data_IF_295363311592
#
_entry.id   IF_295363311592
#
_cell.length_a   1.000
_cell.length_b   1.000
_cell.length_c   1.000
_cell.angle_alpha   90.00
_cell.angle_beta   90.00
_cell.angle_gamma   90.00
#
_symmetry.space_group_name_H-M   'P 1'
#
loop_
_entity.id
_entity.type
_entity.pdbx_description
1 polymer ?
#
# COMPACT_ATOMS: atom_id res chain seq x y z
N UNK A 1 32.31 12.39 2.09
CA UNK A 1 32.22 11.15 2.32
C UNK A 1 33.50 10.27 3.55
N UNK A 2 34.53 11.43 3.84
CA UNK A 2 35.22 10.49 4.77
C UNK A 2 34.70 10.97 5.92
N UNK A 3 34.08 10.98 6.44
CA UNK A 3 33.49 11.55 7.74
C UNK A 3 32.29 10.11 8.76
N UNK A 4 32.14 9.57 7.90
CA UNK A 4 30.77 8.85 8.38
C UNK A 4 31.28 7.08 8.36
N UNK A 5 32.62 7.41 8.45
CA UNK A 5 32.92 5.78 8.22
C UNK A 5 34.01 5.53 9.33
N UNK A 6 33.64 4.57 10.53
CA UNK A 6 34.35 4.08 11.48
C UNK A 6 35.16 2.88 11.02
N UNK A 7 36.66 2.67 10.90
CA UNK A 7 37.12 1.87 9.76
C UNK A 7 37.13 0.50 10.90
N UNK A 8 37.15 1.07 11.90
CA UNK A 8 36.98 -0.36 12.61
C UNK A 8 36.50 -1.70 12.69
N UNK A 9 35.27 -1.64 12.12
CA UNK A 9 34.37 -2.95 12.38
C UNK A 9 34.73 -3.38 10.33
N UNK A 10 35.59 -3.16 9.88
CA UNK A 10 35.48 -3.64 8.38
C UNK A 10 36.91 -5.20 8.66
N UNK A 11 37.48 -5.62 9.50
CA UNK A 11 37.76 -7.12 9.71
C UNK A 11 37.31 -7.98 10.33
N UNK A 12 35.77 -7.69 10.33
CA UNK A 12 34.56 -8.17 10.71
C UNK A 12 33.70 -9.07 9.31
N UNK A 13 34.17 -8.32 8.15
CA UNK A 13 33.57 -8.34 7.13
C UNK A 13 34.60 -9.02 6.13
N UNK A 14 35.09 -10.52 6.70
CA UNK A 14 35.32 -11.50 5.90
C UNK A 14 34.60 -12.01 4.81
N UNK A 15 34.88 -12.33 4.32
CA UNK A 15 33.96 -12.68 2.59
C UNK A 15 33.23 -14.11 3.45
N UNK A 16 32.31 -14.38 3.92
CA UNK A 16 31.60 -15.28 3.64
C UNK A 16 31.23 -15.88 1.95
N UNK A 17 31.76 -16.88 1.50
CA UNK A 17 31.13 -17.59 0.16
C UNK A 17 29.66 -17.87 0.63
N UNK A 18 28.87 -17.86 1.64
CA UNK A 18 27.23 -18.00 1.62
C UNK A 18 26.92 -16.99 0.65
N UNK A 19 25.55 -17.59 -0.09
CA UNK A 19 24.95 -16.78 -0.43
C UNK A 19 24.32 -15.52 0.31
N UNK A 20 24.60 -14.33 -0.47
CA UNK A 20 24.06 -12.91 0.54
C UNK A 20 22.85 -13.13 0.64
N UNK A 21 22.40 -12.47 1.60
CA UNK A 21 21.43 -11.88 1.94
C UNK A 21 21.44 -10.20 2.70
N UNK A 22 20.88 -9.48 1.77
CA UNK A 22 20.83 -7.71 2.51
C UNK A 22 20.87 -7.29 1.29
N UNK A 23 21.07 -5.65 1.08
CA UNK A 23 21.25 -4.84 0.00
C UNK A 23 22.61 -4.66 -0.39
N UNK A 24 22.60 -4.86 -1.78
CA UNK A 24 23.61 -3.62 -2.93
C UNK A 24 23.95 -2.47 -3.19
N UNK A 25 24.55 -1.95 -3.11
CA UNK A 25 24.61 -0.77 -3.33
C UNK A 25 25.41 -0.23 -4.39
N UNK A 26 25.55 0.42 -5.71
CA UNK A 26 26.33 0.51 -6.29
C UNK A 26 26.36 1.98 -7.14
N UNK A 27 27.17 2.66 -7.45
CA UNK A 27 27.11 4.42 -7.98
C UNK A 27 28.51 4.23 -8.95
N UNK A 28 28.33 4.81 -10.17
CA UNK A 28 29.13 4.45 -11.23
C UNK A 28 29.01 6.01 -11.79
N UNK A 29 29.50 6.01 -12.71
CA UNK A 29 29.55 7.33 -13.86
C UNK A 29 28.25 7.13 -14.70
N UNK A 30 27.54 6.44 -15.05
CA UNK A 30 26.05 5.97 -15.64
C UNK A 30 25.19 6.18 -14.50
N UNK A 31 25.08 6.14 -13.40
CA UNK A 31 24.17 5.50 -12.55
C UNK A 31 24.33 5.39 -10.87
N UNK A 32 23.11 5.27 -10.25
CA UNK A 32 22.81 4.37 -9.15
C UNK A 32 21.66 3.51 -9.21
N UNK A 33 22.30 2.17 -8.53
CA UNK A 33 21.37 1.31 -8.19
C UNK A 33 21.67 0.94 -6.84
N UNK A 34 20.36 0.52 -6.16
CA UNK A 34 20.15 -0.60 -4.82
C UNK A 34 19.18 -1.59 -5.44
N UNK A 35 20.26 -2.52 -4.58
CA UNK A 35 18.88 -3.84 -4.73
C UNK A 35 19.03 -4.83 -3.95
N UNK A 36 17.96 -5.61 -3.38
CA UNK A 36 17.86 -6.27 -1.99
C UNK A 36 18.03 -7.99 -2.28
N UNK A 37 19.03 -8.86 -1.82
CA UNK A 37 18.82 -10.02 -2.18
C UNK A 37 18.24 -11.05 -0.87
N UNK A 38 18.05 -12.01 -1.04
CA UNK A 38 18.03 -13.52 -0.08
C UNK A 38 18.34 -14.35 -0.40
N UNK A 39 19.51 -14.97 -0.04
CA UNK A 39 20.33 -15.98 -0.09
C UNK A 39 20.91 -16.27 -2.12
N UNK A 40 21.60 -14.99 -1.84
CA UNK A 40 21.87 -14.45 -3.43
C UNK A 40 21.03 -14.45 -4.89
N UNK A 41 19.53 -14.85 -4.40
CA UNK A 41 19.01 -14.12 -5.38
C UNK A 41 18.19 -12.99 -5.24
N UNK A 42 18.21 -12.13 -6.04
CA UNK A 42 17.34 -10.44 -6.09
C UNK A 42 15.78 -10.88 -4.86
N UNK A 43 15.44 -10.02 -4.00
CA UNK A 43 14.61 -10.06 -3.57
C UNK A 43 13.75 -8.94 -2.84
N UNK A 44 12.95 -8.28 -3.03
CA UNK A 44 12.51 -6.84 -2.74
C UNK A 44 12.41 -5.94 -3.55
N UNK A 45 12.97 -4.70 -3.05
CA UNK A 45 12.98 -3.95 -3.59
C UNK A 45 14.16 -3.75 -4.50
N UNK A 46 14.61 -3.14 -5.86
CA UNK A 46 15.66 -3.04 -6.67
C UNK A 46 15.17 -1.50 -7.74
N UNK A 47 16.29 -0.27 -6.93
CA UNK A 47 16.38 0.97 -7.40
C UNK A 47 17.28 1.13 -8.48
N UNK A 48 16.88 1.97 -9.38
CA UNK A 48 17.99 2.05 -10.78
C UNK A 48 17.74 3.61 -11.41
N UNK A 49 18.80 4.18 -11.30
CA UNK A 49 18.92 5.47 -11.84
C UNK A 49 19.84 5.89 -12.69
N UNK A 50 19.35 6.54 -14.26
CA UNK A 50 20.45 6.69 -14.97
C UNK A 50 20.69 8.35 -14.78
N UNK A 51 22.34 8.75 -14.83
CA UNK A 51 22.95 9.66 -14.74
C UNK A 51 22.61 10.37 -16.51
N UNK A 52 22.66 9.64 -17.22
CA UNK A 52 22.97 10.00 -18.35
C UNK A 52 20.97 10.44 -19.43
N UNK A 53 19.93 9.55 -18.86
CA UNK A 53 18.79 9.50 -19.50
C UNK A 53 17.80 10.51 -18.44
N UNK A 54 18.19 10.82 -17.24
CA UNK A 54 17.62 11.34 -16.41
C UNK A 54 16.13 10.24 -16.04
N UNK A 55 16.77 8.56 -15.81
CA UNK A 55 15.55 7.92 -16.09
C UNK A 55 15.93 7.54 -14.44
N UNK A 56 14.73 6.73 -13.96
CA UNK A 56 14.41 5.80 -12.77
C UNK A 56 13.40 5.15 -13.11
N UNK A 57 14.25 3.59 -12.51
CA UNK A 57 13.55 2.51 -13.12
C UNK A 57 13.70 1.72 -11.48
N UNK A 58 12.50 1.41 -10.91
CA UNK A 58 12.11 0.58 -9.50
C UNK A 58 11.58 -0.70 -9.97
N UNK A 59 12.31 -1.86 -9.50
CA UNK A 59 11.75 -3.08 -10.16
C UNK A 59 11.56 -3.58 -8.59
N UNK A 60 10.32 -4.27 -8.43
CA UNK A 60 10.06 -5.17 -7.29
C UNK A 60 10.00 -6.92 -7.67
N UNK A 61 11.28 -7.37 -6.80
CA UNK A 61 11.51 -8.81 -7.23
C UNK A 61 10.89 -9.60 -6.27
N UNK A 62 10.27 -11.09 -7.02
CA UNK A 62 10.40 -12.22 -5.79
C UNK A 62 11.20 -12.96 -5.85
N UNK A 63 12.25 -13.29 -5.15
CA UNK A 63 13.22 -14.67 -5.64
C UNK A 63 13.75 -15.08 -6.96
N UNK A 64 14.46 -13.62 -7.82
CA UNK A 64 15.42 -13.50 -8.91
C UNK A 64 14.57 -12.87 -9.63
N UNK A 65 12.95 -13.28 -9.66
CA UNK A 65 12.13 -12.49 -10.94
C UNK A 65 11.35 -11.35 -10.75
N UNK A 66 11.51 -10.63 -11.15
CA UNK A 66 10.92 -9.45 -11.50
C UNK A 66 9.51 -9.34 -11.54
N UNK A 67 8.61 -8.86 -10.75
CA UNK A 67 7.31 -8.56 -10.25
C UNK A 67 6.67 -7.28 -10.44
N UNK A 68 7.12 -6.13 -10.41
CA UNK A 68 6.63 -4.81 -10.45
C UNK A 68 8.11 -3.58 -11.23
N UNK A 69 7.92 -3.16 -12.65
CA UNK A 69 9.06 -2.34 -12.58
C UNK A 69 8.07 -1.09 -13.01
N UNK A 70 8.58 -0.15 -12.49
CA UNK A 70 8.15 1.60 -12.49
C UNK A 70 9.31 2.30 -13.42
N UNK A 71 9.15 2.62 -14.08
CA UNK A 71 10.12 3.89 -14.89
C UNK A 71 9.42 4.63 -15.18
N UNK A 72 10.43 5.85 -15.10
CA UNK A 72 10.38 7.52 -15.50
C UNK A 72 11.20 7.65 -16.50
N UNK A 73 11.55 8.47 -17.59
CA UNK A 73 12.42 9.45 -17.66
C UNK A 73 12.11 10.00 -19.18
N UNK A 74 13.37 10.75 -19.15
CA UNK A 74 12.86 12.11 -19.94
C UNK A 74 13.82 11.62 -21.96
N UNK A 75 13.04 11.61 -22.76
CA UNK A 75 13.52 11.97 -23.54
C UNK A 75 14.14 12.51 -24.46
N UNK A 76 14.49 12.56 -25.51
CA UNK A 76 15.53 13.80 -26.35
C UNK A 76 14.38 14.92 -26.46
N UNK A 77 14.58 15.53 -27.00
CA UNK A 77 13.36 16.89 -26.97
C UNK A 77 12.14 17.41 -26.16
N UNK A 78 12.49 16.83 -24.64
CA UNK A 78 11.52 17.52 -23.31
C UNK A 78 10.46 16.67 -23.47
N UNK A 79 10.11 15.66 -24.28
CA UNK A 79 9.00 14.45 -23.59
C UNK A 79 9.42 13.44 -22.45
N UNK A 80 8.65 13.57 -21.52
CA UNK A 80 8.41 12.74 -20.48
C UNK A 80 8.07 11.56 -20.68
N UNK A 81 8.46 10.31 -21.05
CA UNK A 81 7.52 9.07 -20.30
C UNK A 81 7.62 8.43 -18.97
N UNK A 82 6.05 8.19 -18.36
CA UNK A 82 5.99 7.56 -17.29
C UNK A 82 5.56 6.44 -17.89
N UNK A 83 6.22 5.05 -17.96
CA UNK A 83 5.96 3.56 -18.08
C UNK A 83 5.72 2.96 -16.27
N UNK A 84 4.71 2.98 -15.90
CA UNK A 84 4.19 1.69 -15.03
C UNK A 84 4.14 0.30 -15.50
N UNK A 85 5.11 0.18 -15.62
CA UNK A 85 5.27 -1.64 -15.82
C UNK A 85 5.15 -2.33 -14.94
N UNK A 86 3.95 -1.95 -13.71
CA UNK A 86 4.05 -3.21 -13.19
C UNK A 86 4.09 -4.30 -14.11
N UNK A 87 4.18 -6.06 -13.31
CA UNK A 87 4.08 -7.11 -14.37
C UNK A 87 2.83 -7.45 -14.24
N UNK A 88 1.73 -6.07 -14.02
CA UNK A 88 0.13 -6.52 -13.30
C UNK A 88 0.21 -5.05 -13.00
N UNK A 89 -0.40 -4.17 -13.77
CA UNK A 89 -1.66 -3.56 -13.41
C UNK A 89 -2.53 -4.27 -12.96
N UNK A 90 -3.09 -4.82 -11.66
CA UNK A 90 -2.87 -5.71 -10.96
C UNK A 90 -4.81 -5.97 -11.41
N UNK A 91 -5.52 -4.96 -12.08
CA UNK A 91 -6.93 -5.17 -12.39
C UNK A 91 -6.74 -5.58 -13.72
N UNK A 92 -5.75 -5.14 -14.63
CA UNK A 92 -5.68 -5.31 -15.93
C UNK A 92 -3.99 -5.57 -16.73
N UNK A 93 -3.87 -6.88 -17.12
CA UNK A 93 -2.78 -6.90 -18.06
C UNK A 93 -2.58 -6.07 -19.00
N UNK A 94 -2.12 -5.43 -19.54
CA UNK A 94 -1.54 -4.70 -20.60
C UNK A 94 -0.37 -5.57 -21.75
N UNK A 95 -1.19 -5.45 -22.70
CA UNK A 95 -0.57 -6.56 -24.14
C UNK A 95 -0.65 -5.12 -25.44
N UNK A 96 0.88 -5.30 -25.86
CA UNK A 96 1.05 -4.53 -27.45
C UNK A 96 0.33 -5.93 -28.67
N UNK A 97 -0.17 -5.17 -28.72
CA UNK A 97 -0.93 -6.06 -30.29
C UNK A 97 -0.01 -5.23 -31.36
N UNK A 98 0.94 -5.65 -31.96
CA UNK A 98 1.51 -5.08 -33.48
C UNK A 98 1.49 -6.17 -33.92
N UNK A 99 1.50 -6.32 -35.48
CA UNK A 99 2.68 -6.95 -36.73
C UNK A 99 3.26 -5.44 -37.52
N UNK A 100 4.27 -5.92 -37.13
CA UNK A 100 5.05 -5.07 -38.30
C UNK A 100 5.07 -5.21 -39.86
N UNK A 101 4.81 -4.55 -40.75
CA UNK A 101 5.15 -4.66 -42.24
C UNK A 101 5.85 -2.80 -42.23
N UNK A 102 6.72 -2.79 -43.03
CA UNK A 102 8.03 -1.43 -43.36
C UNK A 102 7.15 -0.31 -43.57
N UNK A 103 5.85 -0.24 -43.49
CA UNK A 103 5.04 1.15 -43.66
C UNK A 103 3.75 1.35 -43.12
N UNK A 104 3.53 0.89 -42.14
CA UNK A 104 2.22 1.71 -41.15
C UNK A 104 2.70 1.04 -39.52
N UNK A 105 3.33 1.84 -38.89
CA UNK A 105 3.21 1.71 -37.15
C UNK A 105 1.75 2.28 -36.59
N UNK A 106 1.32 0.83 -36.20
CA UNK A 106 -0.14 0.61 -35.10
C UNK A 106 0.36 -0.26 -34.08
N UNK A 107 0.28 0.87 -33.16
CA UNK A 107 0.57 -0.22 -31.67
C UNK A 107 -0.86 -0.51 -31.15
N UNK A 108 -1.51 -1.51 -31.32
CA UNK A 108 -3.01 -1.64 -30.19
C UNK A 108 -2.57 -2.14 -28.91
N UNK A 109 -2.86 -1.44 -28.05
CA UNK A 109 -3.08 -1.78 -26.24
C UNK A 109 -4.26 -2.50 -26.14
N UNK A 110 -4.41 -4.01 -25.95
CA UNK A 110 -5.44 -4.51 -25.19
C UNK A 110 -4.98 -4.68 -23.70
N UNK A 111 -5.94 -4.36 -23.00
CA UNK A 111 -6.20 -4.41 -21.53
C UNK A 111 -6.36 -5.99 -20.95
N UNK A 112 -6.28 -6.95 -19.82
CA UNK A 112 -6.74 -7.74 -19.87
C UNK A 112 -7.14 -8.27 -18.33
N UNK A 113 -8.40 -8.18 -17.79
CA UNK A 113 -8.71 -7.82 -16.52
C UNK A 113 -8.42 -9.10 -15.51
N UNK A 114 -7.71 -9.00 -14.22
CA UNK A 114 -7.32 -10.14 -13.53
C UNK A 114 -8.06 -10.33 -12.17
N UNK A 115 -8.79 -11.62 -11.82
CA UNK A 115 -10.29 -11.95 -10.90
C UNK A 115 -9.67 -12.57 -9.86
N UNK A 116 -10.22 -12.49 -8.65
CA UNK A 116 -9.68 -13.62 -7.71
C UNK A 116 -10.07 -14.98 -7.92
N UNK A 117 -10.77 -14.85 -8.91
CA UNK A 117 -10.94 -16.90 -9.32
C UNK A 117 -9.52 -16.78 -10.19
N UNK A 118 -9.10 -16.15 -10.92
CA UNK A 118 -8.34 -15.97 -11.92
C UNK A 118 -6.57 -16.13 -10.77
N UNK A 119 -6.90 -16.06 -9.61
CA UNK A 119 -6.05 -16.02 -8.43
C UNK A 119 -6.20 -17.52 -7.71
N UNK A 120 -7.12 -18.15 -7.95
CA UNK A 120 -6.95 -19.56 -7.99
C UNK A 120 -6.47 -20.78 -8.25
N UNK A 121 -5.00 -20.85 -8.66
CA UNK A 121 -4.10 -21.44 -9.94
C UNK A 121 -4.53 -23.34 -9.19
N UNK A 122 -4.56 -23.66 -8.21
CA UNK A 122 -5.01 -25.08 -8.82
C UNK A 122 -6.31 -25.16 -9.29
N UNK A 123 -7.05 -24.23 -9.60
CA UNK A 123 -8.29 -24.44 -10.48
C UNK A 123 -8.21 -23.92 -12.19
N UNK A 124 -7.48 -23.05 -11.84
CA UNK A 124 -6.97 -22.49 -13.40
C UNK A 124 -5.88 -23.69 -14.05
N UNK A 125 -5.00 -24.00 -13.35
CA UNK A 125 -4.20 -25.31 -14.10
C UNK A 125 -4.89 -26.14 -14.33
N UNK A 126 -6.07 -26.86 -13.53
CA UNK A 126 -6.95 -28.15 -13.98
C UNK A 126 -7.85 -27.93 -14.89
N UNK A 127 -8.39 -26.16 -15.33
CA UNK A 127 -8.95 -25.83 -16.23
C UNK A 127 -8.41 -25.89 -17.19
N UNK A 128 -7.28 -25.20 -17.38
CA UNK A 128 -6.33 -24.69 -18.66
C UNK A 128 -5.32 -25.58 -18.84
N UNK A 129 -5.53 -26.98 -18.64
CA UNK A 129 -4.15 -28.22 -18.96
C UNK A 129 -3.58 -28.06 -20.30
N UNK A 130 -4.42 -27.92 -21.28
CA UNK A 130 -4.23 -27.81 -22.48
C UNK A 130 -3.39 -27.12 -22.88
N UNK A 131 -3.18 -25.91 -22.44
CA UNK A 131 -2.79 -24.38 -22.25
C UNK A 131 -1.34 -24.70 -21.85
N UNK A 132 -0.90 -25.37 -20.75
CA UNK A 132 0.38 -25.54 -20.12
C UNK A 132 1.20 -26.59 -21.15
N UNK A 133 0.09 -27.49 -21.20
CA UNK A 133 0.74 -28.92 -22.38
C UNK A 133 1.44 -27.98 -23.43
N UNK A 134 0.49 -27.20 -24.21
CA UNK A 134 0.80 -26.59 -25.85
C UNK A 134 2.09 -25.74 -25.20
N UNK A 135 2.22 -24.93 -24.17
CA UNK A 135 3.07 -24.45 -24.03
C UNK A 135 4.72 -25.12 -23.93
N UNK A 136 4.66 -26.10 -23.20
CA UNK A 136 5.54 -26.89 -23.05
C UNK A 136 6.16 -27.45 -24.04
N UNK A 137 5.23 -28.22 -24.70
CA UNK A 137 5.65 -28.83 -26.12
C UNK A 137 6.23 -27.63 -27.13
N UNK A 138 6.22 -26.41 -26.73
CA UNK A 138 6.74 -25.57 -27.40
C UNK A 138 5.85 -24.60 -28.33
N UNK A 139 4.47 -25.05 -28.53
CA UNK A 139 3.03 -24.64 -29.60
C UNK A 139 2.94 -23.28 -29.59
N UNK A 140 3.32 -22.69 -28.40
CA UNK A 140 3.27 -20.95 -28.14
C UNK A 140 4.26 -20.26 -26.63
N UNK A 141 4.21 -19.49 -26.50
CA UNK A 141 5.60 -18.72 -26.07
C UNK A 141 5.18 -17.61 -25.73
N UNK A 142 5.94 -17.37 -24.52
CA UNK A 142 5.73 -16.17 -23.65
C UNK A 142 7.24 -15.55 -23.88
N UNK A 143 7.38 -14.70 -24.47
CA UNK A 143 9.24 -14.08 -24.47
C UNK A 143 9.55 -13.20 -23.45
N UNK A 144 8.73 -12.54 -23.09
CA UNK A 144 9.11 -11.97 -21.61
C UNK A 144 7.75 -11.72 -20.60
N UNK A 145 7.80 -12.45 -18.88
CA UNK A 145 6.80 -12.01 -18.38
C UNK A 145 5.99 -10.80 -18.22
N UNK A 146 7.05 -9.89 -18.70
CA UNK A 146 6.50 -8.16 -18.25
C UNK A 146 6.36 -7.52 -19.73
N UNK A 147 5.68 -7.94 -20.89
CA UNK A 147 5.88 -7.44 -22.01
C UNK A 147 5.17 -8.16 -23.25
N UNK A 148 5.04 -9.77 -23.60
CA UNK A 148 4.64 -9.82 -24.86
C UNK A 148 4.29 -11.63 -24.57
N UNK A 149 3.07 -12.09 -24.96
CA UNK A 149 2.71 -13.33 -25.00
C UNK A 149 1.86 -13.70 -26.53
N UNK A 150 2.62 -14.62 -27.40
CA UNK A 150 2.38 -15.02 -29.02
C UNK A 150 2.09 -16.19 -28.67
N UNK A 151 0.61 -15.89 -28.79
CA UNK A 151 -0.23 -16.93 -28.72
C UNK A 151 -0.84 -17.71 -30.23
N UNK A 152 -0.89 -18.76 -30.96
CA UNK A 152 -1.13 -19.63 -31.80
C UNK A 152 -2.95 -19.54 -32.36
N UNK A 153 -3.28 -19.36 -30.61
CA UNK A 153 -4.72 -20.43 -30.32
C UNK A 153 -5.60 -19.08 -30.59
N UNK A 154 -5.31 -17.55 -30.74
CA UNK A 154 -6.56 -16.92 -30.95
C UNK A 154 -7.39 -16.73 -29.55
N UNK A 155 -6.90 -17.47 -28.27
CA UNK A 155 -7.33 -17.40 -26.69
C UNK A 155 -6.19 -16.78 -25.66
N UNK A 156 -6.02 -15.42 -26.15
CA UNK A 156 -5.01 -14.90 -25.67
C UNK A 156 -5.24 -14.91 -24.20
N UNK A 157 -6.25 -13.99 -23.67
CA UNK A 157 -6.38 -14.37 -22.34
C UNK A 157 -6.81 -15.32 -21.36
N UNK A 158 -6.84 -16.52 -21.87
CA UNK A 158 -6.87 -17.39 -21.47
C UNK A 158 -5.47 -18.12 -21.06
N UNK A 159 -4.92 -18.14 -22.24
CA UNK A 159 -3.60 -18.43 -22.21
C UNK A 159 -2.54 -17.57 -21.58
N UNK A 160 -2.24 -16.27 -21.54
CA UNK A 160 -1.70 -15.32 -20.67
C UNK A 160 -1.79 -15.50 -19.22
N UNK A 161 -3.02 -15.29 -18.86
CA UNK A 161 -3.51 -15.79 -17.32
C UNK A 161 -2.87 -17.13 -16.78
N UNK A 162 -3.01 -18.41 -17.24
CA UNK A 162 -2.79 -19.38 -17.07
C UNK A 162 -1.04 -19.97 -17.37
N UNK A 163 -0.34 -19.38 -18.20
CA UNK A 163 0.98 -19.52 -18.42
C UNK A 163 1.81 -18.85 -17.41
N UNK A 164 1.66 -17.09 -16.64
CA UNK A 164 1.80 -16.23 -16.20
C UNK A 164 2.06 -17.10 -14.66
N UNK A 165 0.66 -17.56 -14.51
CA UNK A 165 0.68 -18.00 -13.06
C UNK A 165 2.09 -19.42 -12.85
N UNK A 166 1.72 -20.32 -14.07
CA UNK A 166 2.32 -21.79 -14.18
C UNK A 166 4.13 -20.88 -13.89
N UNK A 167 4.56 -20.30 -14.56
CA UNK A 167 5.64 -19.84 -14.83
C UNK A 167 6.21 -19.14 -13.08
N UNK A 168 5.23 -18.35 -12.62
CA UNK A 168 5.58 -17.85 -11.31
C UNK A 168 5.82 -19.18 -10.65
N UNK A 169 4.63 -19.94 -10.24
CA UNK A 169 5.00 -21.17 -9.40
C UNK A 169 6.34 -22.09 -9.54
N UNK A 170 6.23 -22.24 -11.00
CA UNK A 170 7.69 -23.59 -11.08
C UNK A 170 8.76 -22.00 -10.56
N UNK A 171 9.02 -20.31 -10.86
CA UNK A 171 10.14 -20.26 -9.98
C UNK A 171 10.03 -20.07 -8.49
N UNK A 172 8.77 -19.74 -7.94
CA UNK A 172 8.31 -20.22 -6.72
C UNK A 172 9.35 -21.43 -6.07
N UNK A 173 8.94 -22.50 -6.88
CA UNK A 173 9.65 -24.27 -6.41
C UNK A 173 10.97 -24.33 -6.92
N UNK A 174 11.47 -23.90 -7.75
CA UNK A 174 12.57 -24.03 -7.90
C UNK A 174 13.51 -23.52 -7.28
N UNK A 175 13.27 -22.14 -6.56
CA UNK A 175 14.02 -20.99 -6.06
C UNK A 175 14.15 -21.56 -4.36
N UNK A 176 12.72 -21.77 -4.17
CA UNK A 176 12.39 -22.27 -2.37
C UNK A 176 11.77 -23.46 -2.37
N UNK A 177 11.74 -24.92 -3.18
CA UNK A 177 11.75 -26.06 -2.79
C UNK A 177 10.12 -26.05 -2.67
N UNK A 178 9.16 -25.12 -2.52
CA UNK A 178 8.05 -24.76 -2.62
C UNK A 178 6.80 -24.49 -2.82
N UNK A 179 5.83 -23.98 -3.29
CA UNK A 179 5.04 -22.49 -3.15
C UNK A 179 4.31 -22.06 -2.13
N UNK A 180 4.39 -20.46 -2.15
CA UNK A 180 4.09 -20.18 -1.16
C UNK A 180 2.39 -19.78 -1.79
N UNK A 181 1.87 -19.74 -0.95
CA UNK A 181 0.18 -18.98 -1.36
C UNK A 181 0.69 -17.34 -1.24
N UNK A 182 0.68 -17.02 -2.80
CA UNK A 182 0.33 -15.84 -2.83
C UNK A 182 -0.93 -14.57 -2.15
N UNK A 183 -1.03 -14.20 -0.92
CA UNK A 183 -1.99 -13.74 -0.19
C UNK A 183 -1.78 -12.14 -0.39
N UNK A 184 -0.44 -11.63 -1.11
CA UNK A 184 -0.42 -10.16 -1.91
C UNK A 184 -1.46 -9.98 -3.05
N UNK A 185 -1.54 -10.91 -3.67
CA UNK A 185 -2.05 -10.75 -4.62
C UNK A 185 -4.09 -10.42 -4.64
N UNK A 186 -4.00 -11.83 -3.57
CA UNK A 186 -5.48 -11.92 -3.28
C UNK A 186 -5.94 -10.46 -2.11
N UNK A 187 -5.28 -9.80 -1.56
CA UNK A 187 -5.12 -8.87 -1.04
C UNK A 187 -5.33 -7.29 -1.53
N UNK A 188 -4.89 -7.77 -3.20
CA UNK A 188 -4.48 -6.23 -4.33
C UNK A 188 -5.34 -6.28 -4.69
N UNK A 189 -6.00 -7.54 -5.22
CA UNK A 189 -7.50 -7.60 -6.21
C UNK A 189 -8.78 -7.32 -5.33
N UNK A 190 -8.75 -7.92 -4.01
CA UNK A 190 -9.86 -7.55 -3.17
C UNK A 190 -9.92 -5.88 -3.00
N UNK A 191 -8.53 -5.17 -2.73
CA UNK A 191 -9.05 -3.63 -2.49
C UNK A 191 -9.76 -2.75 -3.60
N UNK A 192 -9.49 -3.56 -5.04
CA UNK A 192 -9.83 -2.79 -6.02
C UNK A 192 -11.51 -3.08 -5.93
N UNK A 193 -12.00 -4.65 -5.77
CA UNK A 193 -13.58 -4.51 -5.50
C UNK A 193 -13.95 -4.19 -4.07
N UNK A 194 -13.30 -3.32 -3.45
CA UNK A 194 -13.96 -2.93 -2.28
C UNK A 194 -14.16 -1.30 -2.95
N UNK A 195 -13.30 -0.51 -3.61
CA UNK A 195 -13.14 0.43 -4.33
C UNK A 195 -14.79 1.18 -4.55
N UNK A 196 -15.21 0.08 -5.29
CA UNK A 196 -16.75 0.45 -5.62
C UNK A 196 -18.08 0.64 -4.42
N UNK A 197 -17.47 0.30 -3.22
CA UNK A 197 -18.52 -0.03 -2.15
C UNK A 197 -18.16 1.49 -1.52
N UNK A 198 -17.22 2.18 -1.66
CA UNK A 198 -17.19 3.70 -1.27
C UNK A 198 -18.34 4.82 -1.38
N UNK A 199 -18.72 5.05 0.21
CA UNK A 199 -20.18 5.88 -0.14
C UNK A 199 -19.62 7.36 0.65
N UNK A 200 -20.04 8.22 -0.48
CA UNK A 200 -19.02 9.39 -0.24
C UNK A 200 -20.26 10.86 0.51
N UNK A 201 -21.11 9.71 1.02
CA UNK A 201 -22.48 10.83 1.06
C UNK A 201 -22.49 10.04 3.13
N UNK A 202 -23.73 11.00 3.52
CA UNK A 202 -23.75 10.95 4.85
C UNK A 202 -24.88 10.04 5.07
N UNK A 203 -24.20 8.83 5.40
CA UNK A 203 -25.41 7.85 5.84
C UNK A 203 -25.34 7.86 7.34
N UNK A 204 -25.30 7.92 8.21
CA UNK A 204 -25.29 8.31 9.33
C UNK A 204 -26.49 8.10 10.35
N UNK A 205 -26.45 7.42 11.35
CA UNK A 205 -27.65 7.11 12.35
C UNK A 205 -28.01 8.41 12.56
N UNK A 206 -29.64 8.57 12.64
CA UNK A 206 -30.08 10.43 12.96
C UNK A 206 -29.28 10.51 14.31
N UNK A 207 -29.94 9.40 15.45
CA UNK A 207 -29.30 9.58 16.88
C UNK A 207 -27.95 9.15 17.40
N UNK A 208 -27.03 9.39 17.04
CA UNK A 208 -25.43 8.89 17.31
C UNK A 208 -25.38 9.27 18.85
N UNK A 209 -24.97 8.65 19.71
CA UNK A 209 -24.91 8.41 20.85
C UNK A 209 -23.30 7.88 21.29
N UNK A 210 -22.82 6.76 20.68
CA UNK A 210 -21.79 6.57 20.77
C UNK A 210 -21.24 6.59 19.26
N UNK A 211 -19.55 7.15 19.93
CA UNK A 211 -18.43 7.33 18.96
C UNK A 211 -17.03 6.29 19.47
N UNK A 212 -16.58 5.98 17.86
CA UNK A 212 -15.32 5.24 18.27
C UNK A 212 -14.08 5.66 17.90
N UNK A 213 -13.18 5.61 18.56
CA UNK A 213 -11.58 5.99 17.91
C UNK A 213 -10.83 4.46 17.90
N UNK A 214 -10.07 4.40 16.63
CA UNK A 214 -9.33 3.32 15.89
C UNK A 214 -7.87 3.58 15.86
N UNK A 215 -7.16 2.89 16.59
CA UNK A 215 -5.58 2.79 16.23
C UNK A 215 -4.75 1.77 16.34
N UNK A 216 -3.86 1.45 14.97
CA UNK A 216 -3.37 0.73 15.27
C UNK A 216 -1.57 0.38 15.44
N UNK A 217 -1.34 -0.03 16.29
CA UNK A 217 0.77 0.18 16.08
C UNK A 217 1.53 -0.94 15.94
N UNK A 218 2.89 -1.03 15.83
CA UNK A 218 3.21 -2.09 14.98
C UNK A 218 4.91 -1.69 15.83
N UNK A 219 5.21 -2.97 15.81
CA UNK A 219 7.02 -3.40 15.69
C UNK A 219 7.46 -4.30 14.51
N UNK A 220 8.02 -3.77 13.73
CA UNK A 220 7.91 -4.54 12.63
C UNK A 220 9.29 -5.57 12.72
N UNK A 221 10.21 -5.32 13.70
CA UNK A 221 11.66 -6.41 13.66
C UNK A 221 10.76 -7.44 14.76
N UNK A 222 10.18 -7.22 15.61
CA UNK A 222 9.43 -8.06 16.39
C UNK A 222 8.17 -8.80 16.17
N UNK A 223 7.90 -8.43 14.77
CA UNK A 223 6.52 -8.83 14.40
C UNK A 223 4.88 -8.59 15.30
N UNK A 224 5.13 -7.87 15.92
CA UNK A 224 3.97 -7.22 17.15
C UNK A 224 3.09 -6.23 16.39
N UNK A 225 1.62 -6.26 16.68
CA UNK A 225 0.89 -5.61 16.69
C UNK A 225 -0.19 -5.15 18.18
N UNK A 226 -0.26 -4.15 18.38
CA UNK A 226 -1.55 -3.57 18.97
C UNK A 226 -2.51 -2.76 18.38
N UNK A 227 -3.83 -3.39 18.32
CA UNK A 227 -5.15 -2.51 17.75
C UNK A 227 -5.81 -1.99 19.07
N UNK A 228 -6.55 -0.89 19.06
CA UNK A 228 -7.13 -0.53 19.87
C UNK A 228 -8.20 0.27 19.50
N UNK A 229 -9.45 -0.22 20.12
CA UNK A 229 -10.95 0.20 19.63
C UNK A 229 -10.91 1.22 21.19
N UNK A 230 -11.48 2.42 21.07
CA UNK A 230 -12.33 3.13 22.32
C UNK A 230 -13.73 4.17 22.25
N UNK A 231 -14.38 3.68 22.91
CA UNK A 231 -15.74 4.28 22.46
C UNK A 231 -16.62 5.32 23.67
N UNK A 232 -16.91 6.35 23.01
CA UNK A 232 -17.47 7.70 24.02
C UNK A 232 -18.73 7.63 23.48
N UNK A 233 -19.40 8.33 24.86
CA UNK A 233 -21.10 9.03 25.01
C UNK A 233 -20.27 10.18 24.45
N UNK A 234 -21.70 11.01 23.28
CA UNK A 234 -21.38 12.03 22.71
C UNK A 234 -21.88 12.95 23.91
N UNK A 235 -22.62 12.62 24.82
CA UNK A 235 -23.53 13.70 26.02
C UNK A 235 -22.21 13.81 26.86
N UNK A 236 -21.57 12.93 27.56
CA UNK A 236 -21.30 13.22 28.63
C UNK A 236 -19.62 13.39 27.92
N UNK A 237 -18.83 12.68 27.11
CA UNK A 237 -17.85 13.01 26.20
C UNK A 237 -16.86 12.07 27.40
N UNK A 238 -17.13 11.02 27.68
CA UNK A 238 -16.42 10.31 29.10
C UNK A 238 -16.36 8.45 28.00
N UNK A 239 -15.35 8.33 28.22
CA UNK A 239 -14.93 6.67 27.35
C UNK A 239 -15.43 5.49 28.19
N UNK A 240 -16.80 5.42 27.70
CA UNK A 240 -17.68 3.96 28.11
C UNK A 240 -17.68 3.04 28.02
N UNK A 241 -16.49 2.64 27.52
CA UNK A 241 -16.05 1.18 26.41
C UNK A 241 -14.61 1.39 25.79
N UNK A 242 -13.90 0.23 26.27
CA UNK A 242 -12.50 -0.07 25.24
C UNK A 242 -11.99 -1.42 24.89
N UNK A 243 -11.79 -1.92 23.82
CA UNK A 243 -10.74 -2.73 23.39
C UNK A 243 -9.51 -3.22 23.03
N UNK A 244 -8.70 -4.16 23.45
CA UNK A 244 -7.37 -4.30 22.88
C UNK A 244 -7.24 -5.78 22.59
N UNK A 245 -6.53 -5.78 21.24
CA UNK A 245 -6.50 -7.20 20.53
C UNK A 245 -4.86 -6.88 20.15
N UNK A 246 -3.89 -8.13 20.38
CA UNK A 246 -2.48 -8.40 19.90
C UNK A 246 -1.95 -9.37 19.58
N UNK A 247 -1.74 -9.30 18.46
CA UNK A 247 -1.07 -10.27 17.89
C UNK A 247 0.17 -10.39 17.41
N UNK A 248 1.50 -11.70 17.81
CA UNK A 248 3.05 -11.60 18.09
C UNK A 248 4.07 -12.33 16.25
N UNK A 249 2.88 -12.24 15.56
CA UNK A 249 2.90 -13.37 14.61
C UNK A 249 2.39 -12.82 12.97
N UNK A 250 2.98 -11.29 12.71
CA UNK A 250 2.70 -10.81 11.35
C UNK A 250 3.29 -10.90 10.28
N UNK A 251 2.74 -10.87 9.15
CA UNK A 251 3.98 -11.22 7.99
C UNK A 251 4.20 -9.68 7.40
N UNK A 252 5.47 -9.84 6.71
CA UNK A 252 6.43 -8.37 6.42
C UNK A 252 4.89 -7.34 6.01
N UNK A 253 5.26 -6.42 6.58
CA UNK A 253 4.49 -4.93 6.42
C UNK A 253 4.71 -4.02 4.89
N UNK A 254 4.06 -4.02 4.09
CA UNK A 254 4.10 -4.23 2.95
C UNK A 254 3.00 -2.60 2.55
N UNK A 255 3.74 -1.92 2.24
CA UNK A 255 3.10 -0.17 2.47
C UNK A 255 1.69 -0.16 1.51
N UNK A 256 1.29 -0.64 0.63
CA UNK A 256 0.54 -0.52 -0.34
C UNK A 256 -0.47 -1.48 -0.42
N UNK A 257 -0.33 -2.20 0.74
CA UNK A 257 -1.88 -3.16 1.33
C UNK A 257 -1.60 -2.81 3.04
N UNK A 258 -1.48 -1.76 3.64
CA UNK A 258 -1.35 -1.42 4.49
C UNK A 258 -2.87 -1.80 5.32
N UNK A 259 -4.07 -0.84 4.77
CA UNK A 259 -5.63 -1.25 5.10
C UNK A 259 -6.07 -2.68 5.36
N UNK A 260 -5.34 -3.65 4.93
CA UNK A 260 -5.18 -5.06 5.11
C UNK A 260 -4.88 -5.65 6.48
N UNK A 261 -3.61 -5.16 6.69
CA UNK A 261 -3.15 -5.61 7.44
C UNK A 261 -3.59 -5.13 9.18
N UNK A 262 -4.23 -4.00 8.58
CA UNK A 262 -4.64 -3.19 10.34
C UNK A 262 -6.22 -3.99 10.26
N UNK A 263 -6.87 -3.50 9.69
CA UNK A 263 -8.22 -3.70 9.55
C UNK A 263 -8.81 -5.42 10.16
N UNK A 264 -7.66 -5.94 9.85
CA UNK A 264 -8.10 -7.23 10.46
C UNK A 264 -7.96 -7.37 11.75
N UNK A 265 -6.90 -6.75 12.48
CA UNK A 265 -6.64 -6.50 13.89
C UNK A 265 -7.82 -5.27 14.44
N UNK A 266 -8.03 -4.35 13.76
CA UNK A 266 -8.66 -3.54 14.40
C UNK A 266 -10.54 -4.09 14.97
N UNK A 267 -10.85 -4.99 13.39
CA UNK A 267 -12.08 -5.94 13.40
C UNK A 267 -12.31 -6.66 15.07
N UNK A 268 -10.84 -7.23 14.64
CA UNK A 268 -10.82 -8.69 16.26
C UNK A 268 -11.19 -7.25 17.78
N UNK A 269 -10.12 -6.58 17.88
CA UNK A 269 -10.42 -5.39 19.00
C UNK A 269 -12.03 -5.03 18.89
N UNK A 270 -12.24 -4.37 17.77
CA UNK A 270 -13.91 -4.03 17.85
C UNK A 270 -14.95 -4.95 18.00
N UNK A 271 -14.80 -6.33 18.14
CA UNK A 271 -16.03 -7.45 18.31
C UNK A 271 -15.81 -7.66 20.02
N UNK A 272 -14.65 -7.54 20.99
CA UNK A 272 -14.80 -7.22 22.29
C UNK A 272 -15.77 -6.63 22.55
N UNK A 273 -15.53 -5.22 22.03
CA UNK A 273 -16.27 -4.35 22.52
C UNK A 273 -17.77 -4.69 23.05
N UNK A 274 -18.19 -4.43 24.36
CA UNK A 274 -19.76 -4.64 24.95
C UNK A 274 -20.48 -3.56 23.93
N UNK A 275 -20.55 -2.02 23.86
CA UNK A 275 -21.06 -1.20 23.29
C UNK A 275 -20.62 -0.64 21.91
N UNK A 276 -21.15 -0.75 21.01
CA UNK A 276 -20.80 -0.40 19.87
C UNK A 276 -20.76 0.68 19.19
N UNK A 277 -20.07 2.02 18.84
CA UNK A 277 -20.04 3.13 18.33
C UNK A 277 -21.08 2.82 17.06
N UNK A 278 -21.94 3.92 16.67
CA UNK A 278 -22.05 4.56 15.82
C UNK A 278 -21.33 5.02 14.28
N UNK A 279 -20.10 5.53 14.63
CA UNK A 279 -19.48 6.38 13.77
C UNK A 279 -18.03 6.23 14.40
N UNK A 280 -16.77 5.98 13.62
CA UNK A 280 -15.68 6.03 13.87
C UNK A 280 -15.25 6.68 13.38
N UNK A 281 -13.68 7.08 14.48
CA UNK A 281 -12.39 7.87 14.04
C UNK A 281 -11.12 7.33 13.94
N UNK A 282 -10.26 7.20 12.57
CA UNK A 282 -9.30 6.38 12.56
C UNK A 282 -7.89 6.69 12.50
N UNK A 283 -7.24 6.39 13.36
CA UNK A 283 -5.33 6.80 13.47
C UNK A 283 -4.81 6.66 11.79
N UNK A 284 -5.19 7.40 10.86
CA UNK A 284 -4.97 7.02 9.39
C UNK A 284 -5.63 7.19 8.39
N UNK A 285 -5.67 7.40 7.21
CA UNK A 285 -5.89 7.87 5.84
C UNK A 285 -7.35 6.94 5.51
N UNK A 286 -8.33 7.78 5.20
CA UNK A 286 -9.53 7.46 3.97
C UNK A 286 -9.10 7.24 2.59
N UNK A 287 -10.04 7.69 1.98
CA UNK A 287 -9.68 8.39 0.89
C UNK A 287 -8.77 8.95 0.18
N UNK A 288 -7.96 10.31 1.17
CA UNK A 288 -6.69 10.06 0.88
C UNK A 288 -5.16 9.39 1.01
N UNK A 289 -5.51 8.27 -0.25
CA UNK A 289 -4.76 7.23 -0.47
C UNK A 289 -4.79 6.91 -2.09
N UNK A 290 -3.71 6.56 -2.56
CA UNK A 290 -2.96 6.48 -4.04
C UNK A 290 -4.49 5.28 -4.38
N UNK A 291 -4.97 4.81 -4.04
CA UNK A 291 -6.40 3.47 -4.35
C UNK A 291 -7.35 4.19 -3.82
N UNK A 292 -7.97 5.37 -2.94
CA UNK A 292 -8.76 5.88 -2.44
C UNK A 292 -9.15 4.80 -0.91
N UNK A 293 -8.32 3.54 -1.00
CA UNK A 293 -8.69 2.30 0.24
C UNK A 293 -7.46 2.48 1.37
N UNK A 294 -7.75 3.61 2.32
CA UNK A 294 -7.21 3.98 3.31
C UNK A 294 -7.49 2.84 4.14
N UNK A 295 -6.66 2.59 5.58
CA UNK A 295 -7.76 2.19 6.59
C UNK A 295 -8.62 2.40 7.56
N UNK A 296 -9.30 3.69 7.09
CA UNK A 296 -10.35 4.19 7.86
C UNK A 296 -11.80 3.81 6.45
N UNK A 297 -11.36 3.95 5.46
CA UNK A 297 -12.23 3.58 4.27
C UNK A 297 -12.20 1.87 4.36
N UNK A 298 -11.19 0.63 4.55
CA UNK A 298 -11.43 -0.30 4.70
C UNK A 298 -12.46 -0.82 5.89
N UNK A 299 -11.99 -0.43 6.81
CA UNK A 299 -12.33 -0.35 8.12
C UNK A 299 -13.72 -0.12 8.29
N UNK A 300 -14.33 0.86 7.44
CA UNK A 300 -16.23 1.34 7.61
C UNK A 300 -16.82 0.47 6.10
N UNK A 301 -16.39 -0.17 5.13
CA UNK A 301 -16.79 -1.02 4.43
C UNK A 301 -16.59 -2.32 5.18
N UNK A 302 -15.94 -2.68 5.81
CA UNK A 302 -15.71 -3.94 6.80
C UNK A 302 -17.15 -4.21 7.51
N UNK A 303 -17.12 -2.95 8.65
CA UNK A 303 -17.85 -2.83 9.70
C UNK A 303 -19.21 -2.83 9.26
N UNK A 304 -19.58 -1.92 7.96
CA UNK A 304 -20.67 -1.02 7.48
C UNK A 304 -21.12 0.13 8.05
N UNK A 305 -19.99 0.75 9.06
CA UNK A 305 -20.17 1.60 9.79
C UNK A 305 -19.56 3.08 8.95
N UNK A 306 -20.18 4.09 9.49
CA UNK A 306 -19.32 5.71 9.25
C UNK A 306 -17.98 5.82 9.43
N UNK A 307 -16.95 6.08 8.80
CA UNK A 307 -16.07 5.98 9.41
C UNK A 307 -15.18 7.50 8.55
N UNK A 308 -14.09 8.27 9.27
CA UNK A 308 -12.97 9.41 8.78
C UNK A 308 -12.04 8.97 9.18
N UNK A 309 -10.98 8.93 8.39
CA UNK A 309 -9.80 9.18 8.70
C UNK A 309 -9.36 10.60 9.28
N UNK A 310 -8.27 10.31 10.29
CA UNK A 310 -7.90 11.41 10.74
C UNK A 310 -5.88 11.49 10.88
N UNK A 311 -5.24 11.44 10.22
CA UNK A 311 -4.18 11.08 10.04
C UNK A 311 -3.05 12.71 10.37
N UNK A 312 -2.38 12.77 10.88
CA UNK A 312 -0.78 13.36 11.32
C UNK A 312 -0.67 14.17 10.45
N UNK A 313 0.33 13.02 9.58
CA UNK A 313 1.27 13.19 7.93
C UNK A 313 0.00 12.95 7.09
N UNK A 314 0.59 13.57 6.35
CA UNK A 314 -0.49 13.70 4.22
C UNK A 314 0.23 12.77 4.19
N UNK A 315 -0.90 11.70 3.45
CA UNK A 315 -0.11 10.86 2.42
C UNK A 315 0.23 11.15 0.89
N UNK A 316 -1.05 11.74 0.76
CA UNK A 316 -1.43 11.96 -0.92
C UNK A 316 -2.29 13.44 -0.80
N UNK A 317 -2.23 14.09 -2.21
CA UNK A 317 -3.09 15.19 -2.07
C UNK A 317 -2.30 16.45 -2.18
N UNK A 318 -2.42 17.43 -3.10
CA UNK A 318 -1.27 18.49 -2.76
C UNK A 318 -2.64 20.26 -2.47
N UNK A 319 -1.77 20.87 -1.80
CA UNK A 319 -1.96 22.31 -1.49
C UNK A 319 -1.03 23.01 -1.08
N UNK A 320 -1.12 24.14 -1.18
CA UNK A 320 -0.07 25.00 -0.81
C UNK A 320 0.07 25.90 0.52
N UNK A 321 1.09 25.20 1.59
CA UNK A 321 0.93 25.33 2.93
C UNK A 321 0.53 26.88 3.52
N UNK A 322 1.11 27.85 2.51
CA UNK A 322 0.80 29.32 2.75
C UNK A 322 -0.51 29.85 3.15
N UNK A 323 -1.66 29.12 2.13
CA UNK A 323 -2.87 29.03 1.90
C UNK A 323 -3.90 28.86 2.95
N UNK A 324 -3.37 28.20 4.07
CA UNK A 324 -3.80 27.41 4.93
C UNK A 324 -3.95 28.22 6.17
N UNK A 325 -4.61 28.97 6.47
CA UNK A 325 -4.88 29.87 7.43
C UNK A 325 -4.26 29.13 9.13
N UNK A 326 -3.92 29.81 9.99
CA UNK A 326 -3.29 29.61 11.66
C UNK A 326 -4.63 29.24 12.26
N UNK A 327 -5.60 29.75 12.41
CA UNK A 327 -7.27 29.96 13.02
C UNK A 327 -7.37 28.15 13.24
N UNK A 328 -8.06 28.09 14.36
CA UNK A 328 -9.33 26.98 14.59
C UNK A 328 -9.95 26.95 13.50
N UNK A 329 -10.32 25.61 12.98
CA UNK A 329 -11.22 25.49 11.84
C UNK A 329 -10.81 25.71 10.40
N UNK A 330 -9.58 26.66 9.87
CA UNK A 330 -9.03 27.16 9.31
C UNK A 330 -8.77 25.55 8.34
N UNK A 331 -9.18 25.77 7.04
CA UNK A 331 -9.17 24.10 6.31
C UNK A 331 -9.05 24.86 5.02
N UNK A 332 -7.92 23.47 3.70
CA UNK A 332 -7.61 24.08 2.85
C UNK A 332 -8.04 22.57 2.28
N UNK A 333 -8.40 22.26 0.59
CA UNK A 333 -8.81 20.92 0.04
C UNK A 333 -7.26 20.44 -0.21
N UNK A 334 -7.17 19.18 -0.48
CA UNK A 334 -6.27 18.03 -0.63
C UNK A 334 -6.80 17.24 -1.61
N UNK A 335 -5.66 17.98 -2.94
CA UNK A 335 -6.46 17.62 -4.70
C UNK A 335 -5.41 16.23 -4.61
N UNK A 336 -5.91 15.35 -4.97
CA UNK A 336 -5.14 14.05 -5.87
C UNK A 336 -6.02 13.93 -6.80
N UNK A 337 -4.80 13.56 -8.34
CA UNK A 337 -5.77 12.81 -9.57
C UNK A 337 -6.91 13.58 -9.73
N UNK A 338 -7.22 15.03 -10.00
CA UNK A 338 -7.78 16.27 -10.31
C UNK A 338 -9.63 16.27 -8.93
N UNK A 339 -9.21 15.56 -7.95
CA UNK A 339 -10.39 15.03 -7.13
C UNK A 339 -9.98 15.82 -5.67
N UNK A 340 -10.86 16.18 -5.11
CA UNK A 340 -11.03 16.34 -3.21
C UNK A 340 -10.79 15.33 -2.59
N UNK A 341 -9.76 14.88 -2.38
CA UNK A 341 -9.72 13.55 -1.15
C UNK A 341 -9.44 14.02 0.18
N UNK A 342 -9.24 14.72 0.46
CA UNK A 342 -9.46 15.49 1.97
C UNK A 342 -9.59 16.80 2.07
N UNK A 343 -9.04 17.13 3.39
CA UNK A 343 -8.79 18.61 4.02
C UNK A 343 -7.74 18.09 4.99
N UNK A 344 -6.72 19.46 4.88
CA UNK A 344 -5.72 19.84 5.65
C UNK A 344 -6.57 20.99 6.82
N UNK A 345 -7.00 20.24 7.88
CA UNK A 345 -7.67 20.88 8.89
C UNK A 345 -6.86 21.53 10.68
N UNK A 346 -6.84 22.86 10.64
CA UNK A 346 -6.58 23.23 12.01
C UNK A 346 -6.82 22.87 12.62
N UNK A 347 -7.12 21.78 13.90
CA UNK A 347 -8.07 21.85 15.19
C UNK A 347 -7.18 22.57 15.76
N UNK A 348 -6.47 22.78 16.40
CA UNK A 348 -5.84 23.92 17.27
C UNK A 348 -4.84 25.17 16.70
N UNK A 349 -5.10 26.04 16.97
CA UNK A 349 -4.59 27.10 16.62
C UNK A 349 -2.79 27.10 16.89
N UNK A 350 -1.84 27.54 15.73
CA UNK A 350 -0.91 27.80 15.40
C UNK A 350 -0.10 26.36 15.66
N UNK A 351 -0.97 25.21 15.57
CA UNK A 351 -0.22 23.95 15.35
C UNK A 351 -0.32 23.34 13.91
N UNK A 352 0.68 22.15 14.13
CA UNK A 352 0.45 21.63 12.28
C UNK A 352 -1.08 21.20 12.46
N UNK A 353 -1.71 20.93 11.13
CA UNK A 353 -2.44 21.02 10.42
C UNK A 353 -2.75 19.03 10.88
N UNK A 354 -3.90 18.51 11.02
CA UNK A 354 -4.67 16.96 11.10
C UNK A 354 -4.85 16.68 9.45
N UNK A 355 -4.71 15.68 8.86
CA UNK A 355 -5.34 15.56 7.73
C UNK A 355 -6.69 14.61 7.59
N UNK A 356 -7.94 15.37 6.70
CA UNK A 356 -9.02 14.52 7.26
C UNK A 356 -9.38 14.08 5.96
N UNK A 357 -10.06 12.62 5.79
CA UNK A 357 -10.64 12.47 4.53
C UNK A 357 -11.73 11.33 4.90
N UNK A 358 -12.91 11.11 4.36
CA UNK A 358 -13.80 10.41 4.01
C UNK A 358 -13.62 8.73 4.22
N UNK A 359 -13.69 8.03 5.17
CA UNK A 359 -13.76 6.33 4.87
C UNK A 359 -14.83 6.25 4.24
N UNK A 360 -16.16 5.81 4.82
CA UNK A 360 -17.36 5.23 4.74
C UNK A 360 -18.44 5.96 4.79
N UNK A 361 -19.60 5.88 4.13
CA UNK A 361 -21.06 6.40 4.55
C UNK A 361 -20.80 7.80 5.47
N UNK A 362 -19.95 8.42 4.95
CA UNK A 362 -19.97 10.15 5.82
C UNK A 362 -19.19 11.28 4.35
N UNK A 363 -20.30 12.35 4.50
CA UNK A 363 -19.18 13.56 3.63
C UNK A 363 -18.76 14.11 4.23
N UNK A 364 -17.69 15.02 3.27
CA UNK A 364 -16.23 15.68 4.11
C UNK A 364 -16.56 16.40 4.86
N UNK A 365 -17.94 17.29 4.81
CA UNK A 365 -18.35 18.48 5.31
C UNK A 365 -18.73 17.80 6.56
N UNK A 366 -19.51 17.15 6.73
CA UNK A 366 -20.08 16.10 8.19
C UNK A 366 -19.26 15.98 8.83
N UNK A 367 -18.18 15.31 8.35
CA UNK A 367 -16.60 14.64 8.64
C UNK A 367 -15.84 15.50 9.51
N UNK A 368 -15.82 16.76 9.02
CA UNK A 368 -14.64 17.98 9.56
C UNK A 368 -15.77 18.24 10.47
N UNK A 369 -17.27 18.50 10.41
CA UNK A 369 -17.98 19.18 11.32
C UNK A 369 -18.07 18.09 13.07
N UNK A 370 -17.63 17.02 12.61
CA UNK A 370 -17.44 16.02 13.56
C UNK A 370 -15.92 15.89 14.02
N UNK A 371 -15.00 16.37 13.52
CA UNK A 371 -13.58 16.37 13.79
C UNK A 371 -13.55 17.58 14.77
N UNK A 372 -14.09 18.94 14.18
CA UNK A 372 -14.04 20.03 15.00
C UNK A 372 -15.04 19.83 16.47
N UNK A 373 -15.85 19.34 16.52
CA UNK A 373 -16.89 18.97 17.74
C UNK A 373 -15.96 17.97 18.83
N UNK A 374 -15.15 17.18 18.40
CA UNK A 374 -14.77 16.31 18.76
C UNK A 374 -13.01 16.77 19.49
N UNK A 375 -12.79 17.95 18.76
CA UNK A 375 -11.36 18.21 19.10
C UNK A 375 -10.98 19.27 20.39
N UNK A 376 -12.10 19.59 20.84
CA UNK A 376 -12.21 20.99 21.90
C UNK A 376 -10.80 20.89 22.82
N UNK A 377 -10.24 20.19 23.58
CA UNK A 377 -9.48 19.64 24.36
C UNK A 377 -8.25 19.28 23.72
N UNK A 378 -8.03 19.02 22.41
CA UNK A 378 -7.33 17.79 21.96
C UNK A 378 -6.53 18.32 20.34
N UNK A 379 -5.38 17.64 20.16
CA UNK A 379 -5.26 18.08 18.53
C UNK A 379 -6.00 17.15 17.16
N UNK A 380 -6.08 15.60 17.70
CA UNK A 380 -6.82 14.75 17.44
C UNK A 380 -8.57 14.67 18.14
N UNK A 381 -9.67 14.25 17.55
CA UNK A 381 -10.54 13.39 17.98
C UNK A 381 -10.33 12.95 19.59
N UNK A 382 -10.81 13.35 20.40
CA UNK A 382 -10.57 13.22 22.20
C UNK A 382 -10.82 11.56 21.88
N UNK A 383 -11.43 10.65 21.62
CA UNK A 383 -12.08 9.26 21.80
C UNK A 383 -10.70 8.56 20.73
N UNK A 384 -10.38 9.56 20.17
CA UNK A 384 -8.96 8.66 18.85
C UNK A 384 -7.93 8.76 19.85
N UNK A 385 -7.38 10.26 20.63
CA UNK A 385 -6.22 9.87 21.26
C UNK A 385 -6.27 9.06 22.44
N UNK A 386 -7.47 8.83 22.85
CA UNK A 386 -7.13 7.87 24.02
C UNK A 386 -6.72 6.36 23.48
N UNK A 387 -7.34 6.13 22.35
CA UNK A 387 -6.77 5.19 21.89
C UNK A 387 -5.83 4.67 21.51
N UNK A 388 -4.80 5.71 20.99
CA UNK A 388 -3.27 6.01 20.86
C UNK A 388 -2.73 6.55 22.12
N UNK A 389 -3.35 6.97 23.06
CA UNK A 389 -2.95 6.99 24.19
C UNK A 389 -2.68 5.12 25.14
N UNK A 390 -3.53 4.23 24.71
CA UNK A 390 -3.70 3.26 25.34
C UNK A 390 -2.88 2.08 24.28
N UNK A 391 -2.64 2.28 23.43
CA UNK A 391 -1.80 1.67 21.81
C UNK A 391 -0.24 1.95 22.61
N UNK A 392 -0.50 3.31 23.09
CA UNK A 392 1.93 3.36 23.24
C UNK A 392 2.20 2.83 24.78
N UNK A 393 0.72 2.67 25.85
CA UNK A 393 0.97 1.80 26.80
C UNK A 393 1.31 -0.05 26.84
N UNK A 394 0.68 -0.38 25.59
CA UNK A 394 0.41 -1.62 25.68
C UNK A 394 1.98 -1.83 24.74
N UNK A 395 2.35 -0.71 23.64
CA UNK A 395 3.65 -1.36 23.30
C UNK A 395 4.77 0.26 23.09
N UNK A 396 5.62 0.51 24.15
CA UNK A 396 5.95 1.69 24.54
C UNK A 396 7.19 1.90 23.27
N UNK A 397 7.99 0.97 23.05
CA UNK A 397 8.50 0.93 21.99
C UNK A 397 7.70 0.87 20.21
N UNK A 398 7.43 1.74 19.53
CA UNK A 398 6.81 0.95 18.10
C UNK A 398 8.20 1.78 17.52
N UNK A 399 8.56 0.43 16.10
CA UNK A 399 9.12 0.32 15.07
C UNK A 399 8.59 -0.08 13.95
N UNK A 400 8.57 1.03 12.78
CA UNK A 400 7.62 1.22 11.67
C UNK A 400 8.69 1.60 10.88
N UNK A 401 9.28 0.52 10.05
CA UNK A 401 9.84 0.50 8.86
C UNK A 401 9.28 1.63 7.45
N UNK A 402 8.87 2.61 7.73
CA UNK A 402 8.38 3.73 6.53
C UNK A 402 9.23 3.37 5.16
N UNK A 403 8.52 3.06 4.46
CA UNK A 403 9.77 3.19 3.19
C UNK A 403 9.15 4.66 2.37
N UNK A 404 8.61 5.33 2.90
CA UNK A 404 8.21 6.38 2.32
C UNK A 404 8.66 7.90 2.95
N UNK A 405 9.14 7.58 3.95
CA UNK A 405 9.47 8.98 5.05
C UNK A 405 10.93 9.12 5.12
N UNK A 406 11.49 10.59 4.25
CA UNK A 406 12.21 10.95 4.60
C UNK A 406 13.59 11.31 5.74
N UNK A 407 12.18 11.58 6.82
CA UNK A 407 12.84 11.53 7.83
C UNK A 407 14.17 10.62 8.72
N UNK A 408 15.38 11.41 9.17
CA UNK A 408 16.13 10.72 9.73
C UNK A 408 15.44 9.37 11.23
N UNK A 409 15.47 8.32 11.22
CA UNK A 409 15.19 7.69 12.05
C UNK A 409 17.02 7.48 12.93
N UNK A 410 16.34 6.60 14.36
CA UNK A 410 17.66 6.24 15.21
C UNK A 410 18.29 5.21 14.65
N UNK A 411 17.72 4.73 13.26
CA UNK A 411 18.65 3.38 13.17
C UNK A 411 19.01 3.62 12.00
N UNK A 412 19.20 4.87 11.18
CA UNK A 412 19.52 5.93 10.20
C UNK A 412 18.38 5.74 8.89
N UNK A 413 18.49 6.83 8.15
CA UNK A 413 17.86 7.05 7.15
C UNK A 413 18.03 6.25 5.95
N UNK A 414 17.53 5.11 6.16
CA UNK A 414 17.11 4.10 4.82
C UNK A 414 17.17 5.02 3.51
N UNK A 415 18.37 5.41 3.35
CA UNK A 415 18.52 6.42 1.70
C UNK A 415 18.75 4.94 1.08
#
# INVERSE_FOLDING_TARGET
MNKYIDQKNFEKLKIDLSPFTGIYENIDDLGFSKESFVKGLKHGFCFQYSFLDHGVCIYIYIYGEIRFLITYGICSEGKHYFSYNLCYHLTDINFIKGYFNEQDKVDYYQKMFVSRDDLNTERLFRENKDVIDAYEEGKSYITDIDTFCQCWTGEYERFAKTIIQYLIQGSMKRCNGYVFKDTFMEKFVWQEEQIEKIIHEDRLPTDIQFIGGVTVAYHDITQKIVAVVTVMDVNSQEIVDQAIYTEDRINMHIPDVFGFNETVWAIKAFEKLAVKPQFIFCDGHGIEHPKNMGFATFLGIQLDIPTIGCAKKRLVGYYKKEDLGDKRADHIELIFDQKVVGKALRTKENTNPIYVSIGHKISLKTGIDWVLKTTQSTRLPFVLEKAIEIARQQMPEQFRIDFMNDEPNEYGIIK
#
